data_IF_872318009801
#
_entry.id   IF_872318009801
#
_cell.length_a   1.000
_cell.length_b   1.000
_cell.length_c   1.000
_cell.angle_alpha   90.00
_cell.angle_beta   90.00
_cell.angle_gamma   90.00
#
_symmetry.space_group_name_H-M   'P 1'
#
loop_
_entity.id
_entity.type
_entity.pdbx_description
1 polymer ?
#
# COMPACT_ATOMS: atom_id res chain seq x y z
N UNK A 1 -91.34 22.14 34.95
CA UNK A 1 -91.37 22.51 32.94
C UNK A 1 -91.03 23.05 32.44
N UNK A 2 -90.05 22.36 31.54
CA UNK A 2 -89.44 22.21 30.22
C UNK A 2 -89.02 23.87 29.59
N UNK A 3 -88.61 24.57 30.37
CA UNK A 3 -88.30 25.85 28.82
C UNK A 3 -86.67 26.38 29.92
N UNK A 4 -85.83 26.39 28.81
CA UNK A 4 -84.41 26.79 28.95
C UNK A 4 -83.35 25.79 28.59
N UNK A 5 -83.97 24.95 28.34
CA UNK A 5 -82.72 23.85 26.94
C UNK A 5 -83.21 24.46 25.81
N UNK A 6 -82.53 25.36 25.26
CA UNK A 6 -82.11 25.70 23.61
C UNK A 6 -81.12 26.64 23.06
N UNK A 7 -80.26 27.23 24.32
CA UNK A 7 -79.76 28.49 23.75
C UNK A 7 -78.19 28.52 24.10
N UNK A 8 -77.82 27.37 24.57
CA UNK A 8 -76.10 27.51 25.08
C UNK A 8 -75.17 26.44 23.79
N UNK A 9 -75.87 25.58 23.27
CA UNK A 9 -74.58 24.59 22.23
C UNK A 9 -74.18 25.73 21.61
N UNK A 10 -75.41 26.59 20.62
CA UNK A 10 -74.78 27.19 19.41
C UNK A 10 -74.07 28.25 19.73
N UNK A 11 -73.53 29.01 20.61
CA UNK A 11 -72.44 30.13 21.09
C UNK A 11 -70.97 29.44 21.43
N UNK A 12 -71.09 28.06 21.19
CA UNK A 12 -69.58 27.40 22.06
C UNK A 12 -68.71 26.82 20.72
N UNK A 13 -69.92 26.72 19.19
CA UNK A 13 -69.45 26.07 18.20
C UNK A 13 -69.22 26.84 16.79
N UNK A 14 -68.81 28.73 17.04
CA UNK A 14 -68.84 29.66 16.15
C UNK A 14 -67.01 29.56 16.32
N UNK A 15 -66.52 29.36 17.14
CA UNK A 15 -65.13 30.12 17.81
C UNK A 15 -64.12 29.45 17.33
N UNK A 16 -64.52 28.36 16.50
CA UNK A 16 -63.52 27.13 15.94
C UNK A 16 -62.88 27.48 14.24
N UNK A 17 -63.03 28.77 13.55
CA UNK A 17 -62.50 29.10 13.01
C UNK A 17 -61.69 30.58 12.70
N UNK A 18 -60.58 30.75 13.44
CA UNK A 18 -59.26 32.00 13.33
C UNK A 18 -58.42 30.79 13.64
N UNK A 19 -57.37 30.15 13.21
CA UNK A 19 -56.47 30.19 13.50
C UNK A 19 -55.56 29.52 12.14
N UNK A 20 -55.72 30.30 11.13
CA UNK A 20 -54.40 30.36 10.00
C UNK A 20 -54.23 31.45 9.59
N UNK A 21 -53.63 31.95 10.11
CA UNK A 21 -52.40 33.04 9.07
C UNK A 21 -51.32 33.44 9.88
N UNK A 22 -50.35 33.04 9.01
CA UNK A 22 -48.84 33.26 9.27
C UNK A 22 -48.15 32.59 9.91
N UNK A 23 -47.94 31.03 9.02
CA UNK A 23 -47.57 30.27 9.14
C UNK A 23 -46.04 31.50 8.12
N UNK A 24 -45.16 31.58 8.85
CA UNK A 24 -43.95 32.80 7.92
C UNK A 24 -43.39 32.14 7.26
N UNK A 25 -43.70 32.41 5.99
CA UNK A 25 -42.50 32.11 4.95
C UNK A 25 -41.68 32.19 4.72
N UNK A 26 -40.87 31.30 5.00
CA UNK A 26 -39.35 31.27 5.38
C UNK A 26 -38.82 30.52 4.03
N UNK A 27 -39.61 30.41 2.90
CA UNK A 27 -39.18 30.46 1.58
C UNK A 27 -38.30 31.95 0.90
N UNK A 28 -37.10 32.27 0.01
CA UNK A 28 -36.45 33.05 -0.52
C UNK A 28 -37.48 33.46 -1.63
N UNK A 29 -37.16 34.81 -1.58
CA UNK A 29 -37.96 35.08 -2.16
C UNK A 29 -37.77 34.66 -3.62
N UNK A 30 -38.59 34.19 -4.27
CA UNK A 30 -38.77 33.50 -6.11
C UNK A 30 -39.16 34.28 -6.77
N UNK A 31 -38.57 34.54 -8.32
CA UNK A 31 -39.35 35.48 -9.46
C UNK A 31 -39.61 34.73 -10.35
N UNK A 32 -40.39 35.18 -11.85
CA UNK A 32 -40.61 34.47 -13.21
C UNK A 32 -39.67 34.96 -13.99
N UNK A 33 -38.75 35.98 -13.92
CA UNK A 33 -37.86 36.34 -14.45
C UNK A 33 -36.74 35.35 -14.60
N UNK A 34 -36.14 35.22 -15.99
CA UNK A 34 -34.89 34.47 -16.03
C UNK A 34 -33.72 35.34 -15.80
N UNK A 35 -32.33 34.87 -15.08
CA UNK A 35 -31.18 35.50 -14.55
C UNK A 35 -30.60 36.04 -16.17
N UNK A 36 -29.73 37.32 -15.59
CA UNK A 36 -28.95 37.46 -16.51
C UNK A 36 -28.03 36.57 -17.21
N UNK A 37 -27.08 37.01 -18.37
CA UNK A 37 -26.23 35.94 -18.36
C UNK A 37 -25.10 36.48 -17.53
N UNK A 38 -23.78 35.25 -17.61
CA UNK A 38 -22.67 35.46 -17.50
C UNK A 38 -21.47 36.03 -18.02
N UNK A 39 -20.88 36.87 -17.22
CA UNK A 39 -20.12 38.08 -18.02
C UNK A 39 -18.55 37.63 -17.93
N UNK A 40 -17.89 38.49 -18.48
CA UNK A 40 -16.37 37.93 -18.32
C UNK A 40 -15.82 36.83 -17.83
N UNK A 41 -15.83 36.22 -19.24
CA UNK A 41 -15.53 34.51 -19.09
C UNK A 41 -13.91 34.33 -19.41
N UNK A 42 -13.32 33.48 -18.42
CA UNK A 42 -11.98 33.40 -18.31
C UNK A 42 -11.59 31.61 -18.22
N UNK A 43 -10.90 31.15 -19.42
CA UNK A 43 -10.58 29.84 -19.24
C UNK A 43 -9.39 29.21 -18.81
N UNK A 44 -9.16 28.35 -18.18
CA UNK A 44 -8.35 28.08 -17.10
C UNK A 44 -8.21 26.02 -17.99
N UNK A 45 -7.16 25.94 -19.11
CA UNK A 45 -6.86 24.68 -19.15
C UNK A 45 -6.60 23.55 -18.50
N UNK A 46 -6.84 22.61 -17.68
CA UNK A 46 -6.22 21.88 -16.58
C UNK A 46 -6.35 20.13 -17.62
N UNK A 47 -5.93 19.42 -16.67
CA UNK A 47 -5.40 18.05 -17.41
C UNK A 47 -7.01 17.25 -17.50
N UNK A 48 -7.40 17.00 -18.89
CA UNK A 48 -8.67 16.31 -18.49
C UNK A 48 -9.46 17.02 -18.58
N UNK A 49 -9.53 18.82 -18.74
CA UNK A 49 -10.83 19.11 -17.88
C UNK A 49 -10.63 20.84 -18.53
N UNK A 50 -10.98 22.14 -17.75
CA UNK A 50 -11.17 23.07 -17.71
C UNK A 50 -11.86 24.14 -16.32
N UNK A 51 -10.93 24.68 -15.88
CA UNK A 51 -11.94 25.86 -15.14
C UNK A 51 -12.12 27.33 -15.70
N UNK A 52 -13.41 27.20 -15.85
CA UNK A 52 -14.34 27.88 -16.05
C UNK A 52 -14.66 29.51 -14.96
N UNK A 53 -14.17 30.40 -15.30
CA UNK A 53 -14.22 31.75 -14.45
C UNK A 53 -14.87 32.68 -15.08
N UNK A 54 -15.91 33.55 -13.79
CA UNK A 54 -17.14 34.26 -14.22
C UNK A 54 -17.84 35.07 -13.61
N UNK A 55 -17.80 36.38 -14.14
CA UNK A 55 -19.15 37.44 -13.13
C UNK A 55 -19.96 36.75 -13.42
N UNK A 56 -20.64 36.61 -12.10
CA UNK A 56 -22.24 36.70 -11.93
C UNK A 56 -23.57 37.56 -12.30
N UNK A 57 -24.40 37.56 -12.72
CA UNK A 57 -26.07 38.10 -13.11
C UNK A 57 -26.08 38.95 -11.75
N UNK A 58 -26.46 39.88 -12.07
CA UNK A 58 -26.95 40.66 -10.44
C UNK A 58 -28.63 40.66 -10.62
N UNK A 59 -29.00 39.41 -9.11
CA UNK A 59 -30.13 38.94 -9.58
C UNK A 59 -30.44 38.24 -8.15
N UNK A 60 -31.40 38.46 -7.50
CA UNK A 60 -31.93 38.75 -5.88
C UNK A 60 -32.16 36.87 -5.73
N UNK A 61 -32.70 36.43 -6.80
CA UNK A 61 -32.93 34.64 -6.21
C UNK A 61 -31.92 33.60 -6.99
N UNK A 62 -30.91 34.41 -7.22
CA UNK A 62 -29.99 33.64 -8.48
C UNK A 62 -29.46 32.38 -7.37
N UNK A 63 -29.49 30.98 -7.80
CA UNK A 63 -29.14 29.60 -7.66
C UNK A 63 -27.73 29.50 -7.86
N UNK A 64 -27.65 29.81 -9.31
CA UNK A 64 -26.14 29.13 -9.70
C UNK A 64 -25.68 29.41 -11.39
N UNK A 65 -24.72 28.91 -11.48
CA UNK A 65 -24.46 28.71 -12.91
C UNK A 65 -23.71 26.93 -13.49
N UNK A 66 -24.90 26.87 -13.91
CA UNK A 66 -24.93 25.33 -14.92
C UNK A 66 -24.00 25.48 -16.20
N UNK A 67 -23.46 24.77 -16.33
CA UNK A 67 -22.33 23.96 -17.75
C UNK A 67 -22.70 22.73 -18.03
N UNK A 68 -23.43 23.28 -19.68
CA UNK A 68 -24.03 21.64 -20.76
C UNK A 68 -23.06 21.70 -21.15
N UNK A 69 -21.94 20.13 -21.44
CA UNK A 69 -21.14 19.92 -22.19
C UNK A 69 -21.19 18.33 -22.82
N UNK A 70 -20.74 17.81 -23.63
CA UNK A 70 -20.60 16.32 -24.07
C UNK A 70 -19.06 16.04 -24.02
N UNK A 71 -19.07 14.50 -23.41
CA UNK A 71 -17.85 14.02 -23.22
C UNK A 71 -18.11 12.82 -24.63
N UNK A 72 -16.80 12.09 -24.64
CA UNK A 72 -16.66 11.28 -25.57
C UNK A 72 -17.82 9.91 -26.12
N UNK A 73 -18.23 10.20 -25.18
CA UNK A 73 -19.46 9.06 -25.16
C UNK A 73 -20.58 9.86 -25.87
N UNK A 74 -20.54 11.13 -26.09
CA UNK A 74 -21.90 11.95 -26.81
C UNK A 74 -22.65 12.20 -26.14
N UNK A 75 -22.57 11.48 -24.92
CA UNK A 75 -23.76 12.00 -23.89
C UNK A 75 -23.64 13.72 -23.46
N UNK A 76 -24.82 14.65 -23.62
CA UNK A 76 -24.81 15.63 -23.33
C UNK A 76 -24.48 15.26 -21.66
N UNK A 77 -24.16 16.39 -20.57
CA UNK A 77 -23.58 16.59 -19.21
C UNK A 77 -23.78 17.71 -18.34
N UNK A 78 -24.84 18.33 -17.69
CA UNK A 78 -24.78 19.07 -16.69
C UNK A 78 -24.15 18.79 -15.41
N UNK A 79 -23.29 20.20 -15.21
CA UNK A 79 -22.83 20.34 -13.73
C UNK A 79 -23.13 21.76 -13.18
N UNK A 80 -23.27 21.76 -11.75
CA UNK A 80 -23.72 23.15 -11.06
C UNK A 80 -22.51 23.71 -10.73
N UNK A 81 -22.40 25.25 -10.33
CA UNK A 81 -21.91 25.68 -9.86
C UNK A 81 -22.41 26.81 -8.68
N UNK A 82 -22.95 26.38 -7.37
CA UNK A 82 -23.58 27.66 -6.51
C UNK A 82 -23.56 29.29 -7.04
N UNK A 83 -24.21 29.93 -6.51
CA UNK A 83 -24.28 31.71 -7.08
C UNK A 83 -23.20 32.04 -5.71
N UNK A 84 -22.60 31.42 -5.01
CA UNK A 84 -21.50 31.55 -3.98
C UNK A 84 -19.78 31.56 -4.01
N UNK A 85 -20.01 31.29 -5.72
CA UNK A 85 -18.88 30.38 -6.98
C UNK A 85 -18.62 31.09 -8.02
N UNK A 86 -17.65 31.65 -8.50
CA UNK A 86 -17.07 32.38 -9.35
C UNK A 86 -16.84 31.62 -10.63
N UNK A 87 -16.48 30.54 -10.34
CA UNK A 87 -16.74 29.21 -11.01
C UNK A 87 -16.97 27.77 -11.21
N UNK A 88 -16.80 27.34 -12.38
CA UNK A 88 -16.92 26.15 -12.46
C UNK A 88 -15.82 25.29 -12.92
N UNK A 89 -16.05 23.88 -12.69
CA UNK A 89 -14.50 22.83 -12.84
C UNK A 89 -15.29 21.79 -13.61
N UNK A 90 -14.86 21.70 -14.86
CA UNK A 90 -15.05 20.28 -15.84
C UNK A 90 -14.19 19.19 -15.75
N UNK A 91 -14.31 18.20 -15.91
CA UNK A 91 -13.40 17.25 -15.86
C UNK A 91 -13.87 16.24 -16.58
N UNK A 92 -13.19 15.11 -17.56
CA UNK A 92 -13.72 13.45 -18.10
C UNK A 92 -13.57 14.00 -19.86
N UNK A 93 -12.64 14.95 -19.67
CA UNK A 93 -12.77 15.00 -21.40
C UNK A 93 -10.92 13.83 -21.53
N UNK A 94 -11.21 13.32 -22.90
CA UNK A 94 -10.00 12.44 -23.19
C UNK A 94 -8.83 12.96 -24.30
N UNK A 95 -8.92 13.93 -24.51
CA UNK A 95 -8.23 14.67 -25.54
C UNK A 95 -8.42 16.16 -25.40
N UNK A 96 -7.20 16.56 -25.78
CA UNK A 96 -7.16 18.21 -25.80
C UNK A 96 -7.84 19.01 -26.90
N UNK A 97 -8.25 18.29 -27.78
CA UNK A 97 -9.00 19.33 -28.85
C UNK A 97 -9.91 20.46 -28.61
N UNK A 98 -10.71 21.56 -29.45
CA UNK A 98 -11.76 22.24 -28.89
C UNK A 98 -12.87 21.84 -29.00
N UNK A 99 -13.36 22.05 -27.03
CA UNK A 99 -14.63 21.52 -27.07
C UNK A 99 -15.62 22.79 -26.93
N UNK A 100 -16.97 22.67 -26.87
CA UNK A 100 -17.87 23.69 -26.46
C UNK A 100 -18.75 23.64 -25.17
N UNK A 101 -18.30 23.98 -24.51
CA UNK A 101 -19.37 24.31 -23.36
C UNK A 101 -20.66 25.80 -23.46
N UNK A 102 -21.62 25.36 -22.56
CA UNK A 102 -22.60 25.86 -22.59
C UNK A 102 -23.26 26.22 -21.45
N UNK A 103 -22.97 27.95 -20.87
CA UNK A 103 -23.20 28.41 -19.90
C UNK A 103 -24.47 29.09 -19.33
N UNK A 104 -24.94 28.59 -18.60
CA UNK A 104 -26.85 29.34 -17.90
C UNK A 104 -26.29 29.46 -16.59
N UNK A 105 -27.06 31.23 -16.31
CA UNK A 105 -27.12 30.88 -14.89
C UNK A 105 -28.55 30.36 -14.94
N UNK A 106 -28.80 30.28 -13.71
CA UNK A 106 -29.86 29.79 -13.36
C UNK A 106 -30.56 29.60 -11.67
N UNK A 107 -31.77 30.69 -11.82
CA UNK A 107 -32.34 31.03 -10.34
C UNK A 107 -32.91 29.78 -9.55
N UNK A 108 -33.56 30.48 -8.70
CA UNK A 108 -34.16 29.38 -7.70
C UNK A 108 -35.50 28.97 -8.25
N UNK A 109 -36.21 29.67 -8.87
CA UNK A 109 -37.29 29.25 -9.35
C UNK A 109 -37.17 28.14 -10.88
N UNK A 110 -36.04 28.00 -11.33
CA UNK A 110 -35.39 27.23 -12.03
C UNK A 110 -35.26 27.99 -13.86
N UNK A 111 -35.37 29.19 -13.72
CA UNK A 111 -35.45 29.77 -14.98
C UNK A 111 -34.09 30.08 -15.44
N UNK A 112 -33.50 29.77 -16.60
CA UNK A 112 -32.30 29.70 -16.85
C UNK A 112 -32.13 31.19 -18.18
N UNK A 113 -30.76 31.76 -17.94
CA UNK A 113 -30.70 32.60 -18.89
C UNK A 113 -30.22 32.05 -20.49
N UNK A 114 -29.79 33.29 -21.18
CA UNK A 114 -29.49 32.86 -22.53
C UNK A 114 -28.03 32.03 -22.60
N UNK A 115 -27.70 31.21 -23.30
CA UNK A 115 -26.65 30.55 -23.12
C UNK A 115 -25.43 31.40 -23.91
N UNK A 116 -24.54 31.28 -22.55
CA UNK A 116 -22.63 31.79 -22.91
C UNK A 116 -22.18 30.82 -23.28
N UNK A 117 -21.42 30.53 -24.79
CA UNK A 117 -21.02 29.36 -25.51
C UNK A 117 -19.42 29.72 -25.16
N UNK A 118 -18.61 28.60 -24.74
CA UNK A 118 -17.15 29.28 -23.97
C UNK A 118 -16.68 27.92 -24.81
N UNK A 119 -15.54 28.14 -25.06
CA UNK A 119 -14.58 26.91 -26.06
C UNK A 119 -13.17 26.67 -24.84
N UNK A 120 -13.02 25.93 -24.59
CA UNK A 120 -11.91 25.33 -23.85
C UNK A 120 -11.46 23.88 -24.62
N UNK A 121 -9.79 24.17 -24.19
CA UNK A 121 -9.03 22.98 -24.97
C UNK A 121 -7.98 22.43 -23.91
N UNK A 122 -8.53 21.21 -23.39
CA UNK A 122 -7.82 20.40 -22.37
C UNK A 122 -6.40 20.06 -22.50
N UNK A 123 -6.06 19.76 -21.12
CA UNK A 123 -4.15 19.36 -21.23
C UNK A 123 -4.47 18.06 -21.69
N UNK A 124 -3.48 17.49 -21.57
CA UNK A 124 -3.26 15.68 -21.73
C UNK A 124 -4.20 15.33 -20.65
N UNK A 125 -4.92 14.04 -21.00
CA UNK A 125 -5.96 13.61 -19.63
C UNK A 125 -4.78 12.86 -18.95
N UNK A 126 -5.48 12.74 -17.75
CA UNK A 126 -4.84 12.00 -16.38
C UNK A 126 -4.37 10.40 -16.45
N UNK A 127 -5.57 9.65 -17.60
CA UNK A 127 -5.05 8.24 -17.82
C UNK A 127 -3.93 8.57 -19.14
N UNK A 128 -3.69 9.27 -19.70
CA UNK A 128 -2.70 9.45 -21.07
C UNK A 128 -1.34 9.33 -19.77
N UNK A 129 -1.28 10.93 -19.08
CA UNK A 129 0.05 10.29 -18.39
C UNK A 129 0.39 8.99 -17.51
N UNK A 130 -0.46 9.21 -17.26
CA UNK A 130 -0.65 7.54 -15.54
C UNK A 130 0.28 6.86 -16.66
N UNK A 131 -0.60 6.35 -18.23
CA UNK A 131 0.40 5.64 -19.15
C UNK A 131 1.79 5.42 -19.76
N UNK A 132 2.40 6.71 -19.78
CA UNK A 132 3.49 6.85 -19.76
C UNK A 132 4.30 6.66 -18.67
N UNK A 133 4.22 5.90 -17.42
CA UNK A 133 4.78 5.52 -16.34
C UNK A 133 4.60 4.34 -16.02
N UNK A 134 3.67 3.79 -16.42
CA UNK A 134 3.10 2.50 -16.70
C UNK A 134 3.94 1.08 -17.14
N UNK A 135 4.80 0.45 -16.13
CA UNK A 135 5.93 -0.34 -16.24
C UNK A 135 5.06 -1.62 -15.84
N UNK A 136 5.70 -2.92 -16.41
CA UNK A 136 5.19 -4.05 -15.70
C UNK A 136 6.39 -4.89 -15.95
N UNK A 137 6.29 -5.78 -15.06
CA UNK A 137 7.59 -6.65 -14.77
C UNK A 137 7.39 -8.35 -13.91
N UNK A 138 8.04 -9.00 -14.51
CA UNK A 138 8.23 -10.89 -14.28
C UNK A 138 8.12 -10.73 -12.60
N UNK A 139 7.41 -11.53 -11.60
CA UNK A 139 7.56 -11.73 -10.06
C UNK A 139 7.09 -12.91 -10.16
N UNK A 140 7.23 -13.55 -8.76
CA UNK A 140 6.97 -14.54 -8.19
C UNK A 140 5.14 -15.22 -8.21
N UNK A 141 4.81 -15.33 -9.14
CA UNK A 141 3.36 -16.38 -9.25
C UNK A 141 2.41 -15.53 -9.99
N UNK A 142 3.16 -14.38 -10.39
CA UNK A 142 2.54 -13.25 -11.00
C UNK A 142 3.66 -12.18 -11.47
N UNK A 143 2.65 -11.10 -12.09
CA UNK A 143 3.41 -9.60 -12.78
C UNK A 143 3.45 -8.47 -11.51
N UNK A 144 3.85 -7.38 -11.67
CA UNK A 144 4.39 -6.43 -11.11
C UNK A 144 4.51 -5.09 -11.89
N UNK A 145 3.01 -4.36 -11.79
CA UNK A 145 2.79 -3.10 -12.34
C UNK A 145 2.97 -2.08 -11.28
N UNK A 146 3.38 -1.24 -11.95
CA UNK A 146 4.16 0.24 -11.12
C UNK A 146 3.16 1.25 -12.08
N UNK A 147 3.12 2.91 -11.67
CA UNK A 147 2.92 3.82 -12.26
C UNK A 147 2.48 5.01 -11.37
N UNK A 148 2.93 6.36 -11.53
CA UNK A 148 2.84 7.52 -11.38
C UNK A 148 1.15 7.83 -12.09
N UNK A 149 0.51 8.33 -10.45
CA UNK A 149 -0.66 9.32 -10.55
C UNK A 149 -0.58 10.63 -9.58
N UNK A 150 0.04 11.42 -10.64
CA UNK A 150 0.11 12.67 -9.65
C UNK A 150 -0.69 13.40 -9.12
N UNK A 151 -1.70 13.10 -9.73
CA UNK A 151 -3.05 14.14 -9.62
C UNK A 151 -4.14 13.39 -8.98
N UNK A 152 -3.93 11.79 -8.02
CA UNK A 152 -4.81 11.27 -7.82
C UNK A 152 -6.12 11.29 -7.60
N UNK A 153 -5.92 10.63 -9.15
CA UNK A 153 -7.19 10.44 -10.47
C UNK A 153 -7.67 9.16 -10.13
N UNK A 154 -9.03 8.25 -10.01
CA UNK A 154 -9.30 7.28 -9.98
C UNK A 154 -9.13 6.74 -11.07
N UNK A 155 -8.58 5.87 -11.41
CA UNK A 155 -8.17 4.45 -12.25
C UNK A 155 -8.79 3.21 -12.36
N UNK A 156 -8.87 2.12 -13.36
CA UNK A 156 -8.85 0.98 -13.13
C UNK A 156 -7.42 0.41 -14.18
N UNK A 157 -7.06 -0.81 -13.27
CA UNK A 157 -5.90 -1.13 -14.09
C UNK A 157 -6.41 -2.59 -14.36
N UNK A 158 -6.40 -2.86 -15.55
CA UNK A 158 -6.95 -4.29 -15.55
C UNK A 158 -6.02 -5.18 -16.69
N UNK A 159 -5.85 -6.61 -15.98
CA UNK A 159 -4.24 -7.23 -16.49
C UNK A 159 -5.54 -8.26 -17.21
N UNK A 160 -5.45 -8.52 -19.21
CA UNK A 160 -5.86 -9.34 -19.77
C UNK A 160 -4.59 -10.58 -20.31
N UNK A 161 -5.31 -11.48 -20.55
CA UNK A 161 -4.29 -12.95 -21.04
C UNK A 161 -5.08 -12.74 -22.29
N UNK A 162 -4.25 -13.27 -23.32
CA UNK A 162 -4.32 -13.11 -25.00
C UNK A 162 -4.45 -14.37 -25.10
N UNK A 163 -5.69 -15.09 -25.81
CA UNK A 163 -4.99 -16.72 -26.16
C UNK A 163 -4.57 -16.29 -27.68
N UNK A 164 -4.24 -17.64 -27.95
CA UNK A 164 -3.74 -17.80 -29.40
C UNK A 164 -4.27 -17.42 -30.47
N UNK A 165 -6.03 -17.56 -29.96
CA UNK A 165 -7.01 -16.56 -31.24
C UNK A 165 -6.90 -15.24 -31.37
N UNK A 166 -6.34 -14.73 -30.25
CA UNK A 166 -6.12 -13.08 -30.20
C UNK A 166 -7.26 -12.51 -29.43
N UNK A 167 -8.45 -13.25 -28.97
CA UNK A 167 -9.12 -13.22 -27.66
C UNK A 167 -8.85 -12.52 -26.46
N UNK A 168 -9.08 -11.75 -26.00
CA UNK A 168 -8.61 -11.29 -24.47
C UNK A 168 -9.50 -11.77 -23.60
N UNK A 169 -9.15 -12.21 -22.65
CA UNK A 169 -9.91 -12.59 -21.09
C UNK A 169 -9.26 -12.18 -19.95
N UNK A 170 -10.09 -11.15 -19.38
CA UNK A 170 -9.84 -10.74 -18.40
C UNK A 170 -9.14 -11.69 -17.00
N UNK A 171 -8.15 -10.97 -16.72
CA UNK A 171 -7.48 -11.59 -15.53
C UNK A 171 -7.68 -11.28 -14.02
N UNK A 172 -7.40 -10.11 -13.84
CA UNK A 172 -7.84 -9.48 -12.63
C UNK A 172 -8.06 -7.99 -12.83
N UNK A 173 -8.77 -7.18 -12.21
CA UNK A 173 -8.89 -5.75 -12.24
C UNK A 173 -9.01 -5.21 -10.85
N UNK A 174 -7.71 -4.18 -10.23
CA UNK A 174 -7.29 -3.28 -9.74
C UNK A 174 -8.03 -1.79 -10.00
N UNK A 175 -8.15 -1.49 -8.78
CA UNK A 175 -8.52 0.31 -8.65
C UNK A 175 -7.63 1.32 -7.56
N UNK A 176 -7.30 2.22 -7.99
CA UNK A 176 -6.72 2.67 -7.31
C UNK A 176 -6.60 4.44 -8.03
N UNK A 177 -6.53 5.09 -6.90
CA UNK A 177 -6.31 6.84 -6.68
C UNK A 177 -5.04 6.98 -5.85
N UNK A 178 -3.61 6.12 -5.74
CA UNK A 178 -2.53 6.24 -5.08
C UNK A 178 -1.85 7.37 -5.82
N UNK A 179 -0.89 8.14 -5.46
CA UNK A 179 -0.41 8.95 -6.07
C UNK A 179 1.15 8.18 -6.73
N UNK A 180 1.57 6.87 -6.17
CA UNK A 180 2.00 5.72 -7.11
C UNK A 180 1.84 4.90 -5.96
N UNK A 181 1.48 4.02 -7.64
CA UNK A 181 0.78 2.77 -8.03
C UNK A 181 1.65 1.77 -7.90
N UNK A 182 1.37 1.03 -7.14
CA UNK A 182 2.17 -0.29 -6.98
C UNK A 182 1.12 -1.61 -6.98
N UNK A 183 1.15 -2.41 -7.67
CA UNK A 183 0.15 -3.81 -7.60
C UNK A 183 1.14 -5.20 -8.40
N UNK A 184 0.64 -6.27 -7.69
CA UNK A 184 1.07 -7.61 -8.11
C UNK A 184 -0.38 -8.21 -8.24
N UNK A 185 -0.49 -8.67 -9.74
CA UNK A 185 -1.17 -9.67 -10.41
C UNK A 185 -0.83 -11.18 -9.93
N UNK A 186 -1.23 -11.53 -8.53
CA UNK A 186 -0.62 -12.96 -9.03
C UNK A 186 -1.55 -14.23 -9.02
N UNK A 187 -1.36 -15.38 -9.08
CA UNK A 187 -2.07 -16.52 -9.72
C UNK A 187 -1.98 -17.11 -11.25
N UNK A 188 -0.55 -16.37 -11.88
CA UNK A 188 -0.04 -16.67 -12.86
C UNK A 188 1.13 -17.88 -12.82
N UNK A 189 1.06 -18.59 -14.26
CA UNK A 189 2.13 -19.77 -13.98
C UNK A 189 3.17 -19.16 -14.83
N UNK A 190 4.46 -19.93 -14.35
CA UNK A 190 5.79 -19.66 -15.02
C UNK A 190 6.12 -19.95 -16.10
N UNK A 191 5.23 -19.84 -17.26
CA UNK A 191 4.95 -19.73 -18.27
C UNK A 191 4.80 -18.34 -19.05
N UNK A 192 5.51 -18.31 -20.63
CA UNK A 192 5.03 -17.23 -21.28
C UNK A 192 3.80 -16.96 -20.93
N UNK A 193 3.56 -15.94 -20.81
CA UNK A 193 2.41 -14.99 -20.75
C UNK A 193 1.71 -14.00 -22.14
N UNK A 194 1.05 -14.00 -22.61
CA UNK A 194 0.71 -12.59 -23.95
C UNK A 194 -0.56 -12.15 -22.80
N UNK A 195 0.18 -10.54 -22.50
CA UNK A 195 -0.59 -9.79 -21.33
C UNK A 195 -0.67 -8.71 -22.00
N UNK A 196 -1.91 -8.23 -21.31
CA UNK A 196 -2.34 -6.37 -22.08
C UNK A 196 -2.85 -6.04 -20.78
N UNK A 197 -2.24 -4.91 -20.90
CA UNK A 197 -2.50 -3.94 -19.41
C UNK A 197 -3.47 -2.73 -20.14
N UNK A 198 -4.59 -2.45 -19.61
CA UNK A 198 -5.32 -1.17 -19.77
C UNK A 198 -6.07 -0.57 -18.67
N UNK A 199 -5.99 0.32 -19.21
CA UNK A 199 -5.93 1.86 -18.35
C UNK A 199 -7.38 2.52 -18.44
N UNK A 200 -8.20 2.57 -17.67
CA UNK A 200 -9.46 2.94 -17.24
C UNK A 200 -9.91 4.10 -16.54
N UNK A 201 -10.09 5.28 -16.91
CA UNK A 201 -10.82 6.70 -15.59
C UNK A 201 -12.20 5.79 -15.57
N UNK A 202 -12.67 6.92 -14.43
CA UNK A 202 -14.48 6.52 -14.21
C UNK A 202 -15.24 7.23 -15.20
N UNK A 203 -14.52 7.66 -16.49
CA UNK A 203 -15.34 8.48 -17.76
C UNK A 203 -15.50 7.61 -18.44
N UNK A 204 -14.66 6.36 -18.96
CA UNK A 204 -14.75 5.39 -19.56
C UNK A 204 -13.87 5.75 -20.26
N UNK A 205 -12.91 6.68 -20.32
CA UNK A 205 -11.73 6.69 -20.91
C UNK A 205 -10.78 6.02 -20.78
N UNK A 206 -10.07 5.67 -22.25
CA UNK A 206 -9.09 4.45 -22.35
C UNK A 206 -7.77 5.23 -22.73
N UNK A 207 -6.53 4.75 -22.05
CA UNK A 207 -5.33 5.19 -22.66
C UNK A 207 -4.28 3.68 -23.92
N UNK A 208 -3.68 3.99 -24.70
CA UNK A 208 -3.53 3.01 -25.70
C UNK A 208 -2.82 1.81 -24.37
N UNK A 209 -3.30 0.34 -24.82
CA UNK A 209 -2.73 -0.73 -24.10
C UNK A 209 -1.63 -0.64 -24.15
N UNK A 210 -0.92 -1.57 -22.87
CA UNK A 210 0.35 -2.11 -22.81
C UNK A 210 0.22 -3.55 -23.20
N UNK A 211 0.71 -4.10 -24.50
CA UNK A 211 1.07 -5.54 -25.02
C UNK A 211 2.34 -5.83 -24.25
N UNK A 212 2.33 -7.06 -23.95
CA UNK A 212 3.83 -7.56 -23.57
C UNK A 212 3.87 -8.85 -23.21
N UNK A 213 4.78 -9.72 -23.05
CA UNK A 213 4.96 -11.38 -23.59
C UNK A 213 5.47 -11.00 -22.22
N UNK A 214 5.80 -11.75 -21.20
CA UNK A 214 6.38 -12.05 -19.89
C UNK A 214 6.29 -13.53 -19.14
N UNK A 215 7.54 -14.16 -18.78
CA UNK A 215 7.45 -15.38 -18.13
C UNK A 215 7.13 -15.02 -16.52
N UNK A 216 6.24 -15.14 -15.45
CA UNK A 216 6.68 -15.06 -14.20
C UNK A 216 7.83 -15.78 -13.63
N UNK A 217 8.43 -15.52 -12.56
CA UNK A 217 9.46 -16.06 -12.11
C UNK A 217 8.99 -17.40 -11.30
N UNK A 218 9.47 -18.88 -11.43
CA UNK A 218 9.40 -19.85 -11.15
C UNK A 218 10.03 -20.17 -9.44
N UNK A 219 8.75 -20.46 -8.74
CA UNK A 219 9.01 -20.37 -7.37
C UNK A 219 9.65 -21.87 -7.18
N UNK A 220 10.47 -22.17 -5.97
CA UNK A 220 11.61 -23.32 -5.69
C UNK A 220 11.38 -22.99 -4.29
N UNK A 221 11.62 -24.20 -3.32
CA UNK A 221 12.19 -23.75 -1.89
C UNK A 221 13.66 -23.36 -1.97
N UNK A 222 14.26 -22.48 -1.49
CA UNK A 222 16.06 -22.12 -1.43
C UNK A 222 16.39 -23.46 0.00
N UNK A 223 16.99 -23.87 -0.26
CA UNK A 223 17.31 -25.27 0.52
C UNK A 223 18.28 -24.85 1.78
N UNK A 224 18.76 -24.98 2.65
CA UNK A 224 19.96 -24.59 4.29
C UNK A 224 20.86 -25.75 3.55
N UNK A 225 20.56 -26.68 3.23
CA UNK A 225 21.37 -27.82 3.38
C UNK A 225 21.48 -28.71 1.78
N UNK A 226 22.44 -29.63 1.61
CA UNK A 226 22.56 -30.18 0.48
C UNK A 226 22.14 -31.48 0.36
N UNK A 227 22.40 -32.11 -0.84
CA UNK A 227 21.48 -33.42 -0.89
C UNK A 227 21.68 -34.23 0.11
N UNK A 228 23.25 -34.15 0.75
CA UNK A 228 24.00 -35.14 1.50
C UNK A 228 23.67 -34.58 3.41
N UNK A 229 22.73 -33.33 3.56
CA UNK A 229 22.49 -32.91 4.30
C UNK A 229 23.83 -32.04 4.86
N UNK A 230 24.91 -31.76 4.57
CA UNK A 230 25.77 -30.77 4.58
C UNK A 230 25.27 -29.06 4.55
N UNK A 231 25.56 -28.44 5.49
CA UNK A 231 25.63 -26.92 5.52
C UNK A 231 25.40 -26.17 4.72
N UNK A 232 24.31 -25.54 3.59
CA UNK A 232 24.60 -24.02 3.35
C UNK A 232 24.76 -23.45 3.64
N UNK A 233 23.37 -23.24 3.91
CA UNK A 233 23.88 -21.58 5.24
C UNK A 233 24.76 -21.63 6.24
N UNK A 234 24.79 -20.77 6.50
CA UNK A 234 25.84 -20.61 7.54
C UNK A 234 25.45 -18.98 8.23
N UNK A 235 25.18 -18.41 9.61
CA UNK A 235 25.87 -17.94 10.51
C UNK A 235 27.00 -16.53 9.75
N UNK A 236 27.03 -15.85 9.22
CA UNK A 236 27.97 -15.18 8.65
C UNK A 236 28.97 -14.77 9.52
N UNK A 237 30.08 -15.04 9.09
CA UNK A 237 31.03 -15.18 10.12
C UNK A 237 31.56 -14.81 11.60
N UNK A 238 30.29 -16.26 12.08
CA UNK A 238 30.36 -16.87 13.36
C UNK A 238 31.58 -17.50 13.90
N UNK A 239 32.11 -18.52 13.01
CA UNK A 239 33.38 -19.64 13.25
C UNK A 239 34.62 -18.85 13.49
N UNK A 240 35.10 -17.68 12.34
CA UNK A 240 36.05 -16.29 12.34
C UNK A 240 35.84 -15.82 13.62
N UNK A 241 34.46 -15.14 14.06
CA UNK A 241 34.52 -14.58 14.95
C UNK A 241 33.89 -13.08 14.43
N UNK A 242 33.96 -12.73 13.11
CA UNK A 242 33.77 -11.69 12.60
C UNK A 242 32.65 -10.92 12.30
N UNK A 243 31.36 -11.86 13.11
CA UNK A 243 29.84 -11.15 13.55
C UNK A 243 30.07 -10.10 14.67
N UNK A 244 31.04 -10.51 15.65
CA UNK A 244 31.03 -9.64 16.95
C UNK A 244 31.29 -8.06 16.53
N UNK A 245 32.11 -7.96 15.09
CA UNK A 245 32.19 -6.51 14.63
C UNK A 245 30.69 -5.99 14.01
N UNK A 246 30.08 -6.66 13.77
CA UNK A 246 29.04 -6.43 12.85
C UNK A 246 27.19 -6.05 14.02
N UNK A 247 27.65 -6.62 15.35
CA UNK A 247 26.66 -6.65 16.43
C UNK A 247 25.47 -7.52 16.60
N UNK A 248 26.05 -9.06 15.29
CA UNK A 248 25.07 -9.88 15.36
C UNK A 248 25.33 -10.73 16.63
N UNK A 249 23.94 -11.61 16.74
CA UNK A 249 24.24 -12.30 17.98
C UNK A 249 25.01 -13.29 18.10
N UNK A 250 25.52 -13.27 19.54
CA UNK A 250 26.72 -14.14 19.62
C UNK A 250 26.67 -15.42 20.69
N UNK A 251 25.29 -15.21 21.59
CA UNK A 251 25.06 -16.19 22.51
C UNK A 251 24.69 -17.47 22.20
N UNK A 252 24.94 -18.62 21.52
CA UNK A 252 24.37 -19.57 21.24
C UNK A 252 24.29 -20.61 22.43
N UNK A 253 22.95 -20.99 22.89
CA UNK A 253 22.90 -21.62 23.78
C UNK A 253 22.22 -23.39 23.25
N UNK A 254 23.49 -23.94 24.07
CA UNK A 254 23.67 -25.56 23.80
C UNK A 254 23.87 -25.75 22.79
N UNK A 255 24.80 -24.96 22.27
CA UNK A 255 25.32 -25.57 20.60
C UNK A 255 24.27 -25.65 19.76
N UNK A 256 23.35 -24.91 19.54
CA UNK A 256 22.09 -24.90 19.24
C UNK A 256 22.02 -23.45 17.69
N UNK A 257 22.48 -24.02 16.84
CA UNK A 257 22.92 -23.01 15.92
C UNK A 257 22.45 -22.91 14.89
N UNK A 258 22.36 -22.18 13.33
CA UNK A 258 21.32 -22.58 12.59
C UNK A 258 20.92 -23.71 11.61
N UNK A 259 21.89 -24.83 11.84
CA UNK A 259 21.70 -26.16 11.45
C UNK A 259 20.30 -26.48 11.80
N UNK A 260 20.05 -26.37 12.94
CA UNK A 260 18.42 -26.53 13.77
C UNK A 260 17.46 -25.96 13.23
N UNK A 261 17.44 -25.31 12.79
CA UNK A 261 16.27 -24.21 11.60
C UNK A 261 16.48 -24.78 10.55
N UNK A 262 17.04 -26.17 10.05
CA UNK A 262 17.09 -25.89 8.63
C UNK A 262 17.00 -27.57 8.07
N UNK A 263 16.60 -28.41 9.35
CA UNK A 263 16.38 -29.61 9.66
C UNK A 263 15.18 -30.39 9.23
N UNK A 264 14.16 -29.40 8.83
CA UNK A 264 12.90 -29.84 8.03
C UNK A 264 11.97 -30.49 9.40
N UNK A 265 12.07 -30.00 10.55
CA UNK A 265 11.37 -29.99 11.80
C UNK A 265 10.85 -28.57 12.22
N UNK A 266 9.05 -28.72 11.72
CA UNK A 266 8.95 -27.61 11.44
C UNK A 266 8.56 -26.84 13.27
N UNK A 267 8.08 -27.59 13.87
CA UNK A 267 7.94 -27.04 15.37
C UNK A 267 8.86 -27.80 16.40
N UNK A 268 9.59 -27.71 16.67
CA UNK A 268 10.17 -28.93 17.69
C UNK A 268 10.66 -28.04 19.02
N UNK A 269 9.72 -29.11 19.76
CA UNK A 269 10.38 -28.89 21.62
C UNK A 269 11.58 -28.93 21.77
N UNK A 270 13.03 -29.62 21.17
CA UNK A 270 14.21 -29.88 21.52
C UNK A 270 14.98 -29.61 21.01
N UNK A 271 14.90 -29.30 19.64
CA UNK A 271 15.97 -29.22 18.35
C UNK A 271 15.36 -27.92 17.87
N UNK A 272 16.36 -26.57 18.17
CA UNK A 272 15.82 -25.28 17.33
C UNK A 272 17.03 -24.25 17.24
N UNK A 273 17.48 -23.27 16.27
CA UNK A 273 18.11 -22.25 16.62
C UNK A 273 18.13 -21.44 17.57
N UNK A 274 18.49 -21.24 18.52
CA UNK A 274 18.88 -20.50 20.17
C UNK A 274 19.96 -19.66 20.21
N UNK A 275 19.58 -18.42 20.08
CA UNK A 275 20.73 -17.03 20.25
C UNK A 275 19.87 -16.56 21.47
N UNK A 276 20.45 -16.05 22.71
CA UNK A 276 20.02 -15.65 23.81
C UNK A 276 20.78 -14.43 24.03
N UNK A 277 19.96 -13.39 24.45
CA UNK A 277 20.14 -12.57 24.97
C UNK A 277 21.74 -11.45 24.25
N UNK A 278 21.28 -10.37 23.35
CA UNK A 278 22.16 -9.06 22.77
C UNK A 278 22.55 -8.27 23.66
N UNK A 279 23.49 -8.78 24.10
CA UNK A 279 24.52 -8.31 25.45
C UNK A 279 25.55 -7.38 24.76
N UNK A 280 25.67 -5.75 25.02
CA UNK A 280 26.25 -4.68 24.60
C UNK A 280 27.44 -5.03 25.03
N UNK A 281 28.14 -5.67 26.16
CA UNK A 281 29.50 -6.09 26.60
C UNK A 281 30.17 -7.30 26.04
N UNK A 282 28.98 -7.95 25.25
CA UNK A 282 29.70 -8.97 24.43
C UNK A 282 30.52 -8.30 22.79
N UNK A 283 29.92 -7.36 22.90
CA UNK A 283 30.28 -6.20 21.04
C UNK A 283 31.78 -5.31 21.56
N UNK A 284 31.59 -4.93 23.04
CA UNK A 284 31.78 -4.02 23.78
C UNK A 284 32.48 -3.90 25.12
N UNK A 285 33.95 -4.78 25.33
CA UNK A 285 34.63 -5.09 26.03
C UNK A 285 34.59 -4.24 27.40
N UNK A 286 34.00 -4.19 28.48
CA UNK A 286 33.79 -3.28 29.69
C UNK A 286 32.41 -2.51 29.48
N UNK A 287 31.54 -2.10 29.12
CA UNK A 287 30.22 -2.11 29.20
C UNK A 287 29.48 -2.49 29.82
N UNK A 288 28.31 -1.97 30.81
CA UNK A 288 27.46 -2.56 31.27
C UNK A 288 26.60 -4.29 30.60
N UNK A 289 26.31 -5.29 31.42
CA UNK A 289 25.36 -6.40 31.22
C UNK A 289 23.86 -5.76 30.69
N UNK A 290 23.92 -4.80 29.51
CA UNK A 290 22.86 -4.33 28.90
C UNK A 290 21.94 -5.11 27.43
N UNK A 291 21.29 -5.37 27.73
CA UNK A 291 20.25 -5.80 26.02
C UNK A 291 20.30 -4.74 25.40
N UNK A 292 20.36 -5.02 23.98
CA UNK A 292 20.42 -4.32 23.11
C UNK A 292 19.46 -4.29 21.74
N UNK A 293 18.56 -3.55 21.83
CA UNK A 293 17.95 -3.45 20.59
C UNK A 293 18.33 -2.37 19.31
N UNK A 294 17.90 -2.38 18.24
CA UNK A 294 17.50 -3.70 17.39
C UNK A 294 19.02 -5.15 17.58
N UNK A 295 18.70 -6.09 17.88
CA UNK A 295 19.85 -7.09 17.87
C UNK A 295 19.86 -7.65 16.19
N UNK A 296 21.07 -7.97 15.32
CA UNK A 296 21.31 -8.42 14.69
C UNK A 296 21.32 -10.16 14.18
N UNK A 297 21.42 -10.30 12.57
CA UNK A 297 21.92 -11.75 12.65
C UNK A 297 21.90 -11.32 10.77
N UNK A 298 22.93 -12.02 10.55
CA UNK A 298 23.30 -12.21 8.80
C UNK A 298 23.70 -13.71 8.58
N UNK A 299 22.69 -14.13 8.01
CA UNK A 299 22.72 -15.29 6.96
C UNK A 299 23.57 -15.48 5.44
N UNK A 300 24.89 -15.91 4.86
CA UNK A 300 25.43 -16.24 4.28
C UNK A 300 24.39 -17.68 3.61
N UNK A 301 24.07 -16.70 2.06
CA UNK A 301 23.03 -18.60 2.12
C UNK A 301 23.68 -19.12 0.91
N UNK A 302 25.05 -19.04 0.96
CA UNK A 302 25.66 -20.31 0.34
C UNK A 302 26.28 -20.02 -1.23
N UNK A 303 24.98 -19.03 -1.80
CA UNK A 303 25.41 -19.03 -3.03
C UNK A 303 23.58 -18.15 -3.70
N UNK A 304 23.61 -17.53 -4.76
CA UNK A 304 22.74 -16.27 -4.99
C UNK A 304 21.45 -16.65 -5.15
N UNK A 305 20.87 -16.25 -4.77
CA UNK A 305 18.74 -16.36 -5.06
C UNK A 305 18.27 -15.04 -4.88
N UNK A 306 16.85 -15.14 -5.88
CA UNK A 306 15.92 -14.60 -5.88
C UNK A 306 15.22 -14.84 -4.68
N UNK A 307 14.26 -14.35 -4.21
CA UNK A 307 12.94 -14.41 -3.02
C UNK A 307 11.96 -14.14 -2.75
N UNK A 308 10.75 -15.20 -2.89
CA UNK A 308 9.48 -14.39 -3.26
C UNK A 308 8.89 -14.30 -1.28
N UNK A 309 9.15 -15.34 -0.71
CA UNK A 309 8.84 -14.95 0.53
C UNK A 309 10.00 -15.94 1.84
N UNK A 310 9.67 -15.50 2.85
CA UNK A 310 10.11 -16.43 4.24
C UNK A 310 9.08 -17.01 4.94
N UNK A 311 9.95 -18.13 5.50
CA UNK A 311 8.65 -18.85 6.68
C UNK A 311 9.23 -19.45 8.00
N UNK A 312 8.96 -18.52 9.08
CA UNK A 312 9.40 -18.74 10.35
C UNK A 312 8.66 -19.65 11.27
N UNK A 313 9.47 -20.64 11.59
CA UNK A 313 8.54 -21.91 12.37
C UNK A 313 9.51 -21.41 14.00
N UNK A 314 8.41 -21.71 15.20
CA UNK A 314 8.99 -20.73 16.45
C UNK A 314 9.42 -22.85 17.01
N UNK A 315 9.85 -22.30 18.40
CA UNK A 315 10.05 -23.68 19.18
C UNK A 315 8.68 -24.19 19.68
N UNK A 316 8.31 -25.23 19.61
CA UNK A 316 6.89 -25.85 19.95
C UNK A 316 7.43 -26.07 22.10
N UNK A 317 6.52 -24.60 22.58
CA UNK A 317 6.48 -24.89 23.93
C UNK A 317 5.51 -24.65 24.10
N UNK A 318 5.20 -24.89 25.79
CA UNK A 318 4.14 -24.90 26.24
C UNK A 318 4.05 -23.70 27.69
N UNK A 319 3.03 -22.43 27.28
CA UNK A 319 1.80 -22.24 26.79
C UNK A 319 2.50 -22.15 25.06
N UNK A 320 1.33 -22.27 24.33
CA UNK A 320 2.15 -22.12 22.62
C UNK A 320 2.40 -20.34 22.83
N UNK A 321 3.10 -20.47 21.72
CA UNK A 321 3.90 -18.89 21.17
C UNK A 321 4.40 -17.75 22.59
N UNK A 322 4.76 -19.05 24.01
CA UNK A 322 5.60 -18.22 24.34
C UNK A 322 7.37 -18.85 24.55
N UNK A 323 7.85 -19.38 23.40
CA UNK A 323 8.76 -19.18 22.70
C UNK A 323 9.11 -17.99 21.77
N UNK A 324 10.18 -17.18 21.95
CA UNK A 324 10.55 -16.07 21.20
C UNK A 324 10.90 -15.95 19.70
N UNK A 325 10.27 -15.18 19.16
CA UNK A 325 10.57 -15.44 18.03
C UNK A 325 10.41 -13.55 17.28
N UNK A 326 11.25 -12.98 16.50
CA UNK A 326 11.58 -11.92 15.79
C UNK A 326 10.06 -11.69 15.68
N UNK A 327 9.20 -10.51 16.14
CA UNK A 327 7.66 -9.93 15.75
C UNK A 327 7.55 -8.58 14.91
N UNK A 328 8.58 -7.49 14.88
CA UNK A 328 8.70 -6.89 14.30
C UNK A 328 10.36 -6.38 13.92
N UNK A 329 10.99 -7.02 12.20
CA UNK A 329 12.07 -6.83 11.66
C UNK A 329 12.01 -6.27 10.07
N UNK A 330 13.50 -6.01 9.74
CA UNK A 330 13.69 -5.96 8.31
C UNK A 330 14.80 -6.92 8.01
N UNK A 331 14.35 -7.32 6.82
CA UNK A 331 15.23 -7.78 5.93
C UNK A 331 16.02 -7.19 4.99
N UNK A 332 17.01 -6.93 5.14
CA UNK A 332 18.43 -6.54 4.41
C UNK A 332 19.42 -7.74 2.66
N UNK A 333 19.21 -6.84 1.92
CA UNK A 333 19.93 -8.30 1.04
C UNK A 333 21.74 -7.57 0.80
N UNK A 334 22.71 -8.13 0.25
CA UNK A 334 23.30 -7.71 -0.34
C UNK A 334 24.17 -9.13 -1.03
N UNK A 335 25.05 -8.60 -2.10
CA UNK A 335 25.94 -9.45 -2.61
C UNK A 335 27.85 -9.05 -2.12
N UNK A 336 27.78 -7.89 -1.65
CA UNK A 336 29.11 -7.42 -1.49
C UNK A 336 29.17 -6.74 -0.02
N UNK A 337 28.85 -7.61 0.41
CA UNK A 337 29.02 -6.88 2.46
C UNK A 337 30.69 -6.45 2.22
N UNK A 338 30.66 -5.15 2.99
CA UNK A 338 31.92 -4.17 2.95
C UNK A 338 33.07 -5.26 4.09
N UNK A 339 34.29 -5.56 3.87
CA UNK A 339 35.43 -5.64 4.46
C UNK A 339 35.46 -5.05 5.30
N UNK A 340 35.62 -5.76 6.61
CA UNK A 340 36.00 -5.04 8.19
C UNK A 340 37.09 -4.46 8.32
N UNK A 341 37.99 -4.90 7.45
CA UNK A 341 39.72 -3.92 7.29
C UNK A 341 39.02 -2.45 6.42
N UNK A 342 37.53 -2.48 5.88
CA UNK A 342 37.53 -1.40 5.15
C UNK A 342 36.93 -0.25 5.51
N UNK A 343 36.28 -0.70 6.99
CA UNK A 343 35.77 0.11 7.77
C UNK A 343 36.11 0.78 8.71
N UNK A 344 36.51 2.46 8.27
CA UNK A 344 37.74 3.12 9.56
C UNK A 344 38.72 2.37 9.51
N UNK A 345 39.49 2.37 10.90
CA UNK A 345 40.98 1.45 10.97
C UNK A 345 40.61 -0.03 10.91
N UNK A 346 39.48 -0.56 10.83
CA UNK A 346 39.30 -2.10 11.01
C UNK A 346 38.87 -2.77 12.68
N UNK A 347 38.77 -1.51 13.52
CA UNK A 347 38.69 -1.65 15.02
C UNK A 347 37.20 -2.35 14.91
N UNK A 348 37.30 -2.68 16.17
CA UNK A 348 35.74 -3.37 16.48
C UNK A 348 34.55 -1.91 17.03
N UNK A 349 35.27 -0.38 17.17
CA UNK A 349 34.89 0.19 17.31
C UNK A 349 33.91 0.63 15.88
N UNK A 350 35.32 1.30 15.23
CA UNK A 350 33.98 1.68 13.78
C UNK A 350 33.51 0.95 12.94
N UNK A 351 33.87 -1.02 13.43
CA UNK A 351 32.97 -1.52 12.46
C UNK A 351 31.28 -1.07 13.29
N UNK A 352 31.35 -1.46 14.53
CA UNK A 352 29.84 -1.39 15.19
C UNK A 352 29.09 -0.31 14.90
N UNK A 353 30.16 0.99 14.95
CA UNK A 353 29.44 2.47 14.37
C UNK A 353 28.93 2.19 13.18
N UNK A 354 29.65 1.68 12.30
CA UNK A 354 29.00 1.53 10.98
C UNK A 354 27.98 0.61 10.61
N UNK A 355 27.90 -0.57 11.48
CA UNK A 355 27.00 -1.75 11.36
C UNK A 355 25.72 -1.75 12.17
N UNK A 356 25.48 -1.06 12.86
CA UNK A 356 24.40 -0.72 14.19
C UNK A 356 23.96 0.65 14.38
N UNK A 357 22.63 0.73 14.63
CA UNK A 357 22.31 2.29 15.26
C UNK A 357 22.45 1.99 16.88
N UNK A 358 23.05 1.16 17.45
CA UNK A 358 23.45 1.68 19.00
C UNK A 358 23.71 2.47 19.63
N UNK A 359 23.15 3.36 20.33
CA UNK A 359 24.15 4.82 20.68
C UNK A 359 25.25 4.79 21.39
N UNK A 360 25.17 3.49 22.19
CA UNK A 360 26.47 3.02 23.24
C UNK A 360 27.40 2.95 22.15
N UNK A 361 27.29 2.51 21.22
CA UNK A 361 28.72 2.06 19.90
C UNK A 361 28.74 3.55 19.16
N UNK A 362 28.18 4.44 19.11
CA UNK A 362 28.25 5.04 18.41
C UNK A 362 27.32 5.37 17.03
N UNK A 363 26.90 4.60 16.77
CA UNK A 363 26.13 3.87 15.70
C UNK A 363 25.34 4.24 14.91
N UNK A 364 25.54 4.31 13.41
CA UNK A 364 25.17 5.52 12.83
C UNK A 364 24.12 4.35 11.39
N UNK A 365 24.05 3.22 11.62
CA UNK A 365 23.77 2.18 10.13
C UNK A 365 23.88 2.47 9.01
N UNK A 366 24.71 2.96 8.94
CA UNK A 366 25.80 3.73 7.88
C UNK A 366 25.93 2.49 6.46
N UNK A 367 25.99 1.28 7.33
CA UNK A 367 26.00 0.25 5.86
C UNK A 367 24.45 -0.05 5.27
N UNK A 368 23.45 0.50 6.05
CA UNK A 368 22.30 0.54 5.00
C UNK A 368 22.08 1.10 3.77
N UNK A 369 23.21 2.06 3.37
CA UNK A 369 23.72 2.86 1.86
C UNK A 369 24.25 1.16 0.93
N UNK A 370 25.24 0.10 2.07
CA UNK A 370 25.32 -0.62 0.97
C UNK A 370 24.94 -1.98 0.90
N UNK A 371 23.27 -1.65 1.37
CA UNK A 371 22.24 -2.86 1.45
C UNK A 371 21.35 -2.39 0.81
N UNK A 372 20.44 -3.69 0.50
CA UNK A 372 18.79 -2.93 0.23
C UNK A 372 17.50 -3.76 0.82
N UNK A 373 17.30 -2.93 1.70
CA UNK A 373 15.92 -3.33 2.09
C UNK A 373 15.41 -4.25 1.02
N UNK A 374 14.94 -5.39 1.06
CA UNK A 374 14.20 -6.42 0.98
C UNK A 374 12.87 -6.68 1.26
N UNK A 375 12.41 -6.94 2.63
CA UNK A 375 11.40 -6.80 3.57
C UNK A 375 11.42 -6.11 5.08
N UNK A 376 9.77 -5.72 4.71
CA UNK A 376 9.20 -5.01 6.13
C UNK A 376 8.58 -6.07 6.92
N UNK A 377 8.90 -6.83 7.71
CA UNK A 377 8.39 -7.94 8.79
C UNK A 377 7.18 -7.66 10.07
N UNK A 378 6.24 -7.61 10.01
CA UNK A 378 5.67 -7.27 11.44
C UNK A 378 4.96 -8.55 11.77
N UNK A 379 5.06 -9.16 12.56
CA UNK A 379 4.09 -10.62 13.22
C UNK A 379 2.64 -10.14 13.57
N UNK A 380 1.76 -10.18 12.86
CA UNK A 380 -0.02 -10.45 13.34
C UNK A 380 -0.55 -11.74 13.74
N UNK A 381 -1.04 -11.86 14.23
CA UNK A 381 -1.90 -13.03 14.56
C UNK A 381 -3.01 -12.77 14.21
N UNK A 382 -3.81 -13.91 13.83
CA UNK A 382 -5.41 -13.39 13.09
C UNK A 382 -6.58 -12.83 14.36
N UNK A 383 -6.42 -12.90 15.34
CA UNK A 383 -6.96 -12.18 16.53
C UNK A 383 -6.50 -10.80 16.83
N UNK A 384 -5.62 -10.90 15.87
CA UNK A 384 -4.46 -9.53 16.88
C UNK A 384 -3.87 -9.82 18.21
N UNK A 385 -4.12 -10.44 18.80
CA UNK A 385 -3.43 -10.76 20.45
C UNK A 385 -2.06 -11.51 20.71
N UNK A 386 -1.60 -10.80 21.02
CA UNK A 386 -0.01 -11.28 21.36
C UNK A 386 0.66 -11.74 22.52
N UNK A 387 -0.85 -11.97 23.45
CA UNK A 387 -0.77 -12.70 24.66
C UNK A 387 -1.06 -14.44 24.41
N UNK A 388 0.02 -15.48 25.00
CA UNK A 388 -0.23 -16.40 24.76
C UNK A 388 -1.21 -17.09 25.73
N UNK A 389 -2.30 -16.48 26.60
CA UNK A 389 -3.29 -16.77 27.59
C UNK A 389 -4.34 -16.53 26.47
N UNK A 390 -4.19 -15.76 25.34
CA UNK A 390 -5.85 -14.85 24.93
C UNK A 390 -5.86 -15.81 23.46
N UNK A 391 -4.91 -16.55 23.08
CA UNK A 391 -5.04 -17.19 21.56
C UNK A 391 -6.22 -17.78 21.80
N UNK A 392 -7.14 -17.32 19.99
CA UNK A 392 -8.18 -18.42 19.62
C UNK A 392 -7.61 -19.61 18.62
N UNK A 393 -8.46 -20.13 18.07
CA UNK A 393 -8.06 -21.91 17.78
C UNK A 393 -7.13 -21.53 16.21
N UNK A 394 -7.65 -20.18 15.77
CA UNK A 394 -7.17 -19.89 14.48
C UNK A 394 -5.98 -18.94 14.51
N UNK A 395 -5.51 -18.87 15.85
CA UNK A 395 -4.15 -18.13 16.12
C UNK A 395 -3.73 -19.88 16.11
N UNK A 396 -3.89 -20.49 17.12
CA UNK A 396 -2.90 -21.49 16.89
C UNK A 396 -2.94 -22.62 16.35
N UNK A 397 -3.55 -22.69 15.26
CA UNK A 397 -3.32 -22.72 13.61
C UNK A 397 -2.34 -22.31 12.34
N UNK A 398 -2.63 -20.78 12.57
CA UNK A 398 -2.01 -20.08 11.86
C UNK A 398 -0.44 -20.33 12.60
N UNK A 399 0.21 -19.74 14.11
CA UNK A 399 1.26 -20.48 14.70
C UNK A 399 1.59 -21.54 14.05
N UNK A 400 1.29 -22.92 14.31
CA UNK A 400 1.28 -23.98 14.00
C UNK A 400 2.16 -24.23 12.50
N UNK A 401 1.68 -23.07 11.36
CA UNK A 401 1.48 -23.32 10.13
C UNK A 401 3.18 -22.31 9.85
N UNK A 402 3.42 -21.55 10.72
CA UNK A 402 4.16 -21.08 10.81
C UNK A 402 4.45 -19.67 10.23
N UNK A 403 5.42 -18.20 10.50
CA UNK A 403 5.10 -17.26 10.22
C UNK A 403 5.36 -16.82 8.76
N UNK A 404 4.65 -16.64 8.09
CA UNK A 404 5.33 -15.97 6.31
C UNK A 404 4.97 -14.67 6.40
N UNK A 405 6.03 -14.36 5.81
CA UNK A 405 6.36 -13.14 5.31
C UNK A 405 6.94 -12.98 3.99
N UNK A 406 6.31 -11.87 2.56
CA UNK A 406 6.64 -11.53 1.61
C UNK A 406 7.50 -10.25 1.65
N UNK A 407 8.87 -11.00 0.62
CA UNK A 407 9.71 -9.96 -0.17
C UNK A 407 8.61 -9.39 -0.72
N UNK A 408 9.39 -7.88 -0.93
CA UNK A 408 9.26 -6.94 -1.43
C UNK A 408 9.19 -6.88 -3.16
N UNK A 409 7.95 -6.63 -3.84
CA UNK A 409 7.96 -7.55 -5.11
C UNK A 409 9.16 -6.74 -6.27
N UNK A 410 9.59 -5.31 -6.06
CA UNK A 410 10.65 -4.67 -6.88
C UNK A 410 11.97 -5.47 -6.64
N UNK A 411 12.05 -5.93 -5.56
CA UNK A 411 13.45 -6.64 -5.24
C UNK A 411 13.52 -8.15 -5.40
N UNK A 412 12.00 -8.93 -5.27
CA UNK A 412 11.57 -10.30 -5.39
C UNK A 412 12.18 -11.07 -6.81
N UNK A 413 12.56 -10.13 -7.50
CA UNK A 413 13.32 -10.73 -8.90
C UNK A 413 14.85 -10.63 -8.98
N UNK A 414 15.47 -9.93 -7.59
CA UNK A 414 17.19 -9.62 -7.99
C UNK A 414 17.54 -10.43 -6.45
N UNK A 415 18.55 -11.41 -7.09
CA UNK A 415 19.44 -12.35 -6.61
C UNK A 415 20.34 -11.70 -5.59
N UNK A 416 20.36 -12.20 -4.14
CA UNK A 416 20.87 -11.55 -2.96
C UNK A 416 21.80 -12.95 -2.30
N UNK A 417 22.65 -12.87 -2.19
CA UNK A 417 23.43 -14.11 -1.45
C UNK A 417 23.29 -13.41 -0.15
N UNK A 418 23.51 -12.57 0.50
CA UNK A 418 24.18 -12.17 2.41
C UNK A 418 22.54 -11.29 2.33
N UNK A 419 21.72 -12.18 3.74
CA UNK A 419 20.55 -11.46 4.06
C UNK A 419 20.83 -11.26 5.45
N UNK A 420 20.87 -9.74 6.03
CA UNK A 420 21.06 -9.31 7.29
C UNK A 420 19.43 -9.37 8.08
N UNK A 421 19.12 -9.91 8.73
CA UNK A 421 17.65 -9.49 10.14
C UNK A 421 18.54 -8.47 10.88
N UNK A 422 17.49 -7.53 11.37
CA UNK A 422 17.81 -6.20 11.66
C UNK A 422 16.48 -6.10 12.61
N UNK A 423 16.31 -6.82 13.77
CA UNK A 423 14.86 -7.47 14.76
C UNK A 423 15.00 -6.05 15.62
N UNK A 424 13.61 -5.41 15.39
CA UNK A 424 12.93 -4.26 16.85
C UNK A 424 12.18 -4.89 17.94
N UNK A 425 12.17 -5.93 17.46
CA UNK A 425 11.19 -6.39 18.65
C UNK A 425 11.29 -7.93 18.57
N UNK A 426 10.92 -8.72 19.82
CA UNK A 426 10.37 -10.00 19.53
C UNK A 426 8.97 -9.67 20.90
N UNK A 427 8.38 -11.07 20.39
CA UNK A 427 6.71 -11.50 20.90
C UNK A 427 6.80 -11.06 22.39
N UNK A 428 8.15 -11.30 23.06
CA UNK A 428 8.05 -11.47 24.54
C UNK A 428 8.57 -10.00 24.86
N UNK A 429 9.31 -9.12 23.82
CA UNK A 429 10.14 -8.38 24.31
C UNK A 429 11.46 -8.50 24.64
N UNK A 430 12.34 -9.62 24.73
CA UNK A 430 13.58 -10.15 25.42
C UNK A 430 14.28 -10.16 23.52
N UNK A 431 15.19 -9.74 23.24
CA UNK A 431 16.04 -9.79 22.71
C UNK A 431 17.07 -10.99 22.57
N UNK A 432 15.99 -11.95 22.21
CA UNK A 432 16.43 -13.82 22.23
C UNK A 432 15.28 -14.25 20.57
N UNK A 433 16.14 -15.22 20.65
CA UNK A 433 14.95 -16.21 19.15
C UNK A 433 15.08 -17.47 19.32
N UNK A 434 14.19 -18.52 19.09
CA UNK A 434 13.98 -19.62 19.25
C UNK A 434 13.46 -19.96 18.36
N UNK A 435 14.30 -20.27 17.15
CA UNK A 435 13.77 -20.55 15.47
C UNK A 435 13.75 -22.16 14.92
N UNK A 436 12.89 -22.83 15.36
CA UNK A 436 12.72 -24.11 14.79
C UNK A 436 12.85 -24.40 13.48
N UNK A 437 12.53 -23.80 12.54
CA UNK A 437 12.34 -23.83 11.03
C UNK A 437 12.84 -22.79 10.55
N UNK A 438 13.82 -22.34 9.81
CA UNK A 438 13.75 -20.97 8.33
C UNK A 438 13.70 -21.96 7.16
N UNK A 439 12.91 -21.21 6.15
CA UNK A 439 12.44 -21.48 5.02
C UNK A 439 12.44 -20.23 4.12
N UNK A 440 13.06 -20.20 3.12
CA UNK A 440 13.10 -19.54 1.95
C UNK A 440 12.54 -19.76 0.59
N UNK A 441 11.64 -19.33 -0.04
CA UNK A 441 11.07 -19.78 -1.27
C UNK A 441 11.55 -18.68 -2.35
N UNK A 442 11.94 -18.41 -3.59
CA UNK A 442 12.48 -17.90 -4.73
C UNK A 442 12.99 -18.75 -6.15
N UNK A 443 14.09 -18.21 -6.45
CA UNK A 443 14.45 -18.92 -7.62
C UNK A 443 16.37 -18.84 -7.39
N UNK A 444 16.92 -19.73 -7.82
CA UNK A 444 18.47 -19.56 -7.97
C UNK A 444 18.75 -18.98 -9.07
N UNK A 445 20.09 -17.69 -8.61
CA UNK A 445 20.79 -16.99 -9.58
C UNK A 445 21.64 -18.19 -9.76
N UNK A 446 21.50 -18.54 -11.38
CA UNK A 446 22.74 -19.34 -12.26
C UNK A 446 24.15 -18.62 -12.09
#
# INVERSE_FOLDING_TARGET
MKKLLNISCYILASSFVWSCSDVRDWSDPVDKEAPGVVRDVAVRNVNGGAVISYTLPDDDDLLGVKAVYVLNDGVPREIYSSAFKDSITLEGYADTEAFSVSLYAVDKSKNESLPVEVTINPLTPPIKLIRETLDISPTFGGVFATWDNPLNKEISVTLYNRTPGGELTVFDTYYSNASRGRYTFRGLTSEPQDLVVELRDRWNNFARPLDTVLTPLFETEILGRDERGGMIWTQWGYNEGTHLFRGDMHRLISNRTIANATDGELMSGSVYWHCSNNMLSDFMPGQPEVNTFPYYFTIDMGRKASYSRLAMWMRDRSPLFSAELPSVFEIWATNEPKPISEIGNGSREDNLKYWTEWPAAGGTDAWKNDWVKIADCVMQLPSGTMSPSELTNEDRDYIRSGFVYDIDTEQAGKPYRYLRFVVHKTNTGVPQFMISELKFWGAYAD
#
